data_IF_382541782311
#
_entry.id   IF_382541782311
#
_cell.length_a   1.000
_cell.length_b   1.000
_cell.length_c   1.000
_cell.angle_alpha   90.00
_cell.angle_beta   90.00
_cell.angle_gamma   90.00
#
_symmetry.space_group_name_H-M   'P 1'
#
loop_
_entity.id
_entity.type
_entity.pdbx_description
1 polymer ?
#
# COMPACT_ATOMS: atom_id res chain seq x y z
N UNK A 1 -10.28 10.46 -34.56
CA UNK A 1 -11.71 11.70 -34.79
C UNK A 1 -10.67 12.03 -33.02
N UNK A 2 -10.80 13.69 -33.15
CA UNK A 2 -10.72 14.30 -31.85
C UNK A 2 -11.33 14.15 -30.93
N UNK A 3 -10.98 14.01 -29.95
CA UNK A 3 -11.99 14.36 -28.74
C UNK A 3 -11.73 15.31 -28.15
N UNK A 4 -12.82 16.38 -27.56
CA UNK A 4 -12.89 17.53 -27.03
C UNK A 4 -12.03 17.76 -25.84
N UNK A 5 -11.01 17.94 -25.83
CA UNK A 5 -10.44 18.47 -24.34
C UNK A 5 -11.54 19.67 -23.29
N UNK A 6 -12.72 19.07 -22.69
CA UNK A 6 -13.42 20.15 -21.93
C UNK A 6 -12.47 20.36 -21.11
N UNK A 7 -12.14 21.59 -20.81
CA UNK A 7 -11.26 22.09 -19.61
C UNK A 7 -12.52 22.13 -18.43
N UNK A 8 -12.71 21.20 -17.77
CA UNK A 8 -13.19 20.91 -15.96
C UNK A 8 -12.10 21.90 -15.07
N UNK A 9 -12.63 23.15 -14.72
CA UNK A 9 -12.12 23.81 -13.53
C UNK A 9 -12.89 22.97 -12.35
N UNK A 10 -11.90 22.26 -11.55
CA UNK A 10 -12.31 22.00 -10.40
C UNK A 10 -11.76 23.12 -9.03
N UNK A 11 -12.43 23.23 -7.87
CA UNK A 11 -12.68 23.94 -7.76
C UNK A 11 -11.09 23.54 -6.54
N UNK A 12 -10.06 24.38 -5.64
CA UNK A 12 -8.41 23.56 -5.19
C UNK A 12 -9.64 23.33 -3.79
N UNK A 13 -9.75 21.87 -3.43
CA UNK A 13 -10.47 21.70 -2.30
C UNK A 13 -8.83 22.21 -1.22
N UNK A 14 -8.53 23.07 -0.89
CA UNK A 14 -7.32 23.61 0.46
C UNK A 14 -7.91 22.75 1.88
N UNK A 15 -7.56 21.35 1.94
CA UNK A 15 -7.48 21.02 2.85
C UNK A 15 -6.98 22.07 4.32
N UNK A 16 -7.73 22.56 4.38
CA UNK A 16 -7.07 23.31 6.08
C UNK A 16 -7.30 22.66 7.10
N UNK A 17 -5.66 22.63 7.50
CA UNK A 17 -6.30 21.75 9.53
C UNK A 17 -6.28 22.84 9.92
N UNK A 18 -7.51 22.51 10.70
CA UNK A 18 -8.72 23.41 11.73
C UNK A 18 -7.58 22.81 12.77
N UNK A 19 -6.89 23.82 13.19
CA UNK A 19 -6.85 23.82 14.59
C UNK A 19 -7.95 23.84 15.39
N UNK A 20 -7.99 22.59 16.46
CA UNK A 20 -8.80 22.73 17.75
C UNK A 20 -9.35 23.48 18.13
N UNK A 21 -10.44 24.06 18.17
CA UNK A 21 -11.35 24.89 19.05
C UNK A 21 -10.42 24.90 20.57
N UNK A 22 -10.20 26.00 21.38
CA UNK A 22 -10.34 25.56 22.80
C UNK A 22 -11.67 25.06 23.17
N UNK A 23 -11.27 24.30 24.29
CA UNK A 23 -12.40 23.26 25.09
C UNK A 23 -12.59 24.28 26.45
N UNK A 24 -14.04 24.84 26.58
CA UNK A 24 -14.38 25.48 28.18
C UNK A 24 -14.38 24.51 29.14
N UNK A 25 -13.79 25.22 29.92
CA UNK A 25 -13.25 23.86 31.27
C UNK A 25 -14.82 23.23 31.56
N UNK A 26 -14.67 21.86 32.05
CA UNK A 26 -15.97 21.25 32.23
C UNK A 26 -16.52 21.52 33.66
N UNK A 27 -17.73 21.43 33.17
CA UNK A 27 -18.91 21.18 34.54
C UNK A 27 -18.51 20.17 34.89
N UNK A 28 -18.82 20.05 36.88
CA UNK A 28 -18.38 18.85 37.62
C UNK A 28 -19.90 18.54 37.30
N UNK A 29 -19.30 17.01 36.79
CA UNK A 29 -21.21 16.25 36.66
C UNK A 29 -20.66 15.47 37.84
N UNK A 30 -21.66 15.42 38.64
CA UNK A 30 -22.05 14.24 39.45
C UNK A 30 -21.34 12.66 39.11
N UNK A 31 -20.65 12.45 40.01
CA UNK A 31 -19.84 10.55 39.45
C UNK A 31 -21.33 9.88 39.32
N UNK A 32 -21.27 9.48 38.24
CA UNK A 32 -22.31 7.58 38.03
C UNK A 32 -20.78 7.15 38.43
N UNK A 33 -22.02 5.44 38.68
CA UNK A 33 -21.09 4.40 39.10
C UNK A 33 -19.57 4.18 37.89
N UNK A 34 -18.87 4.15 38.59
CA UNK A 34 -17.39 3.91 37.74
C UNK A 34 -17.58 2.87 36.53
N UNK A 35 -17.13 3.45 35.39
CA UNK A 35 -17.56 2.13 34.07
C UNK A 35 -16.55 1.03 34.37
N UNK A 36 -17.59 -0.04 33.88
CA UNK A 36 -17.45 -1.60 34.26
C UNK A 36 -15.87 -1.45 33.51
N UNK A 37 -15.23 -0.39 33.16
CA UNK A 37 -13.58 -0.74 32.14
C UNK A 37 -13.77 -0.36 30.70
N UNK A 38 -12.75 -0.34 30.01
CA UNK A 38 -12.73 -0.16 28.89
C UNK A 38 -13.21 -1.23 28.07
N UNK A 39 -14.02 -1.43 27.23
CA UNK A 39 -14.10 -2.95 26.17
C UNK A 39 -13.36 -2.61 25.23
N UNK A 40 -12.67 -3.32 24.83
CA UNK A 40 -11.76 -3.63 23.28
C UNK A 40 -12.55 -4.82 22.75
N UNK A 41 -12.96 -3.68 21.76
CA UNK A 41 -13.75 -4.68 20.56
C UNK A 41 -13.14 -5.37 19.75
N UNK A 42 -11.69 -4.93 19.08
CA UNK A 42 -11.26 -5.85 18.34
C UNK A 42 -9.31 -5.23 18.66
N UNK A 43 -8.59 -6.32 18.07
CA UNK A 43 -7.47 -6.04 17.60
C UNK A 43 -6.91 -6.69 16.13
N UNK A 44 -6.69 -5.60 15.07
CA UNK A 44 -6.47 -5.95 14.05
C UNK A 44 -4.73 -5.86 13.71
N UNK A 45 -4.54 -6.53 13.69
CA UNK A 45 -3.23 -6.94 12.82
C UNK A 45 -2.86 -6.63 11.00
N UNK A 46 -2.20 -5.39 10.76
CA UNK A 46 -2.51 -5.36 9.18
C UNK A 46 -1.07 -4.71 8.93
N UNK A 47 -0.82 -4.73 7.58
CA UNK A 47 -0.09 -4.74 6.18
C UNK A 47 -0.37 -3.70 5.45
N UNK A 48 -0.72 -3.69 3.96
CA UNK A 48 -0.95 -3.59 2.80
C UNK A 48 -2.31 -3.58 3.00
N UNK A 49 -2.97 -4.41 3.28
CA UNK A 49 -4.46 -4.79 2.82
C UNK A 49 -5.30 -5.56 4.20
N UNK A 50 -6.13 -5.68 4.85
CA UNK A 50 -6.99 -6.36 5.71
C UNK A 50 -8.04 -6.52 5.87
N UNK A 51 -8.58 -8.13 6.11
CA UNK A 51 -10.01 -8.10 6.28
C UNK A 51 -10.61 -8.11 7.90
N UNK A 52 -11.82 -8.16 8.02
CA UNK A 52 -12.12 -7.77 9.35
C UNK A 52 -12.03 -8.89 10.30
N UNK A 53 -11.85 -10.00 9.53
CA UNK A 53 -10.93 -11.18 10.39
C UNK A 53 -9.71 -11.44 10.40
N UNK A 54 -9.21 -10.96 9.63
CA UNK A 54 -7.90 -10.98 10.00
C UNK A 54 -6.97 -11.82 9.01
N UNK A 55 -7.56 -12.36 8.09
CA UNK A 55 -7.68 -13.53 6.97
C UNK A 55 -6.15 -13.17 6.20
N UNK A 56 -6.37 -11.96 5.43
CA UNK A 56 -5.34 -11.77 4.73
C UNK A 56 -3.51 -12.16 5.84
N UNK A 57 -2.67 -12.83 4.52
CA UNK A 57 -1.52 -13.10 4.91
C UNK A 57 -0.40 -12.18 5.73
N UNK A 58 0.07 -12.51 6.35
CA UNK A 58 0.66 -11.29 6.99
C UNK A 58 2.41 -11.93 6.35
N UNK A 59 2.96 -11.00 5.72
CA UNK A 59 4.74 -11.01 5.57
C UNK A 59 5.12 -11.01 6.75
N UNK A 60 6.42 -12.10 6.36
CA UNK A 60 7.30 -11.58 7.75
C UNK A 60 7.96 -10.38 6.97
N UNK A 61 8.83 -9.86 7.98
CA UNK A 61 9.53 -8.72 7.84
C UNK A 61 8.95 -7.27 7.21
N UNK A 62 8.12 -7.51 6.76
CA UNK A 62 7.12 -5.88 6.22
C UNK A 62 5.96 -5.41 7.42
N UNK A 63 6.45 -3.99 7.24
CA UNK A 63 6.02 -3.11 7.69
C UNK A 63 4.53 -3.34 8.44
N UNK A 64 4.47 -3.31 10.00
CA UNK A 64 3.06 -4.43 10.55
C UNK A 64 2.57 -3.03 11.48
N UNK A 65 1.47 -2.63 11.21
CA UNK A 65 0.81 -1.74 12.29
C UNK A 65 -0.15 -2.92 12.87
N UNK A 66 -0.63 -2.93 14.81
CA UNK A 66 -1.85 -3.37 15.58
C UNK A 66 -2.84 -2.36 15.35
N UNK A 67 -3.79 -2.24 15.29
CA UNK A 67 -4.90 -1.67 15.81
C UNK A 67 -5.66 -1.81 16.85
N UNK A 68 -6.02 -1.49 17.66
CA UNK A 68 -6.92 -1.76 18.90
C UNK A 68 -8.26 -0.95 19.20
N UNK A 69 -9.12 -1.05 18.70
CA UNK A 69 -10.61 -0.66 18.64
C UNK A 69 -11.49 -0.67 19.92
N UNK A 70 -11.35 0.40 20.36
CA UNK A 70 -12.12 0.26 22.06
C UNK A 70 -13.62 1.19 21.62
N UNK A 71 -14.58 0.44 22.47
CA UNK A 71 -16.03 0.64 22.37
C UNK A 71 -16.36 1.87 23.21
N UNK A 72 -16.57 3.02 22.21
CA UNK A 72 -16.54 4.39 22.89
C UNK A 72 -17.99 4.46 23.81
N UNK A 73 -19.01 3.26 24.04
CA UNK A 73 -20.03 3.26 25.42
C UNK A 73 -19.58 3.35 25.90
N UNK A 74 -18.38 2.54 26.71
CA UNK A 74 -18.19 2.17 27.64
C UNK A 74 -16.92 3.49 28.40
N UNK A 75 -17.11 4.84 27.76
CA UNK A 75 -16.92 6.19 28.69
C UNK A 75 -18.27 7.23 28.60
N UNK A 76 -18.11 7.69 29.80
CA UNK A 76 -18.97 8.57 30.09
C UNK A 76 -18.90 9.80 29.72
N UNK A 77 -17.61 10.04 29.06
CA UNK A 77 -16.94 11.46 28.88
C UNK A 77 -16.22 11.50 27.71
N UNK A 78 -16.21 12.13 26.76
CA UNK A 78 -15.10 12.53 26.03
C UNK A 78 -13.39 12.34 26.91
N UNK A 79 -12.92 10.89 26.35
CA UNK A 79 -11.72 10.86 27.08
C UNK A 79 -10.65 10.34 26.07
N UNK A 80 -9.46 11.03 26.24
CA UNK A 80 -7.87 10.21 25.56
C UNK A 80 -7.39 9.24 26.40
N UNK A 81 -6.82 8.89 25.50
CA UNK A 81 -6.42 7.15 26.00
C UNK A 81 -5.19 7.04 25.16
N UNK A 82 -4.13 6.56 26.07
CA UNK A 82 -2.84 5.94 25.30
C UNK A 82 -3.16 4.40 25.87
N UNK A 83 -2.07 3.89 24.98
CA UNK A 83 -1.96 2.31 25.10
C UNK A 83 -0.50 1.60 25.09
N UNK A 84 -0.30 0.77 26.26
CA UNK A 84 0.75 -0.41 25.76
C UNK A 84 0.70 -1.43 25.18
N UNK A 85 0.95 -2.31 24.16
CA UNK A 85 0.66 -3.83 24.01
C UNK A 85 2.21 -4.51 24.35
N UNK A 86 2.10 -5.63 24.70
CA UNK A 86 3.09 -6.83 25.15
C UNK A 86 3.11 -7.40 23.42
N UNK A 87 4.46 -8.03 23.13
CA UNK A 87 4.56 -9.19 22.07
C UNK A 87 5.50 -9.52 22.44
N UNK A 88 5.29 -11.14 22.16
CA UNK A 88 6.01 -12.25 22.39
C UNK A 88 6.66 -12.89 21.11
N UNK A 89 6.98 -13.83 20.97
CA UNK A 89 8.05 -14.96 19.92
C UNK A 89 7.08 -16.34 20.00
N UNK A 90 6.67 -16.38 21.81
CA UNK A 90 6.65 -17.49 21.95
C UNK A 90 5.97 -17.61 23.41
N UNK A 91 5.25 -18.00 24.27
CA UNK A 91 4.64 -18.08 25.59
C UNK A 91 5.87 -17.65 26.59
N UNK A 92 7.21 -18.46 26.35
CA UNK A 92 8.12 -18.66 26.92
C UNK A 92 9.52 -17.42 26.10
N UNK A 93 9.23 -16.31 25.47
CA UNK A 93 9.84 -15.92 24.98
C UNK A 93 10.06 -14.06 25.65
N UNK A 94 10.91 -13.57 25.74
CA UNK A 94 10.86 -12.20 26.45
C UNK A 94 9.60 -11.74 25.63
N UNK A 95 9.13 -10.47 26.81
CA UNK A 95 8.42 -9.81 26.49
C UNK A 95 9.14 -8.20 25.88
N UNK A 96 8.40 -8.18 24.73
CA UNK A 96 8.96 -6.84 24.49
C UNK A 96 7.42 -6.07 24.49
N UNK A 97 7.65 -4.38 24.89
CA UNK A 97 6.61 -3.73 25.46
C UNK A 97 6.29 -2.43 23.82
N UNK A 98 5.67 -2.01 23.34
CA UNK A 98 5.42 -1.48 22.04
C UNK A 98 4.44 -0.09 22.58
N UNK A 99 4.57 1.06 22.92
CA UNK A 99 3.41 1.88 23.35
C UNK A 99 2.83 2.31 21.66
N UNK A 100 1.62 2.98 21.79
CA UNK A 100 1.36 3.64 21.15
C UNK A 100 1.18 4.81 19.86
N UNK A 101 1.56 4.82 18.96
CA UNK A 101 2.16 6.11 18.49
C UNK A 101 1.18 7.13 18.56
N UNK A 102 -0.03 7.04 18.69
CA UNK A 102 -0.89 7.98 18.89
C UNK A 102 -1.79 8.27 20.09
N UNK A 103 -2.77 9.14 20.37
CA UNK A 103 -3.57 8.89 21.56
C UNK A 103 -5.08 9.09 20.64
N UNK A 104 -5.95 8.40 21.22
CA UNK A 104 -7.47 7.77 20.92
C UNK A 104 -8.20 8.81 21.52
N UNK A 105 -8.74 9.41 21.03
CA UNK A 105 -9.85 9.92 21.53
C UNK A 105 -11.03 9.33 21.69
N UNK A 106 -11.81 8.92 22.35
CA UNK A 106 -13.47 8.31 22.69
C UNK A 106 -14.06 9.30 23.10
N UNK A 107 -14.92 9.43 22.24
CA UNK A 107 -16.30 11.04 22.24
C UNK A 107 -17.22 9.34 22.33
N UNK A 108 -18.55 9.66 23.97
CA UNK A 108 -19.57 8.69 23.74
C UNK A 108 -20.93 9.41 23.00
N UNK A 109 -21.02 10.93 22.82
CA UNK A 109 -21.62 11.51 21.86
C UNK A 109 -21.22 11.37 20.48
N UNK A 110 -20.62 10.96 20.40
CA UNK A 110 -19.93 10.58 18.28
C UNK A 110 -19.63 8.83 18.14
N UNK A 111 -20.45 7.72 18.56
CA UNK A 111 -19.99 6.42 18.12
C UNK A 111 -20.21 6.15 16.91
N UNK A 112 -19.12 5.51 17.03
CA UNK A 112 -18.79 4.83 15.56
C UNK A 112 -18.88 3.22 15.26
N UNK A 113 -19.18 2.47 14.50
CA UNK A 113 -19.12 1.25 14.50
C UNK A 113 -17.85 0.76 13.64
N UNK A 114 -17.87 -0.41 14.33
CA UNK A 114 -16.46 -0.68 13.83
C UNK A 114 -15.91 -0.84 12.62
N UNK A 115 -16.68 -1.29 11.37
CA UNK A 115 -16.51 -1.01 9.84
C UNK A 115 -16.11 0.51 9.72
N UNK A 116 -16.63 1.44 10.30
CA UNK A 116 -16.64 3.13 10.42
C UNK A 116 -15.38 3.25 10.66
N UNK A 117 -14.73 2.93 12.10
CA UNK A 117 -13.21 3.31 12.83
C UNK A 117 -12.49 2.06 11.96
N UNK A 118 -12.50 1.27 11.24
CA UNK A 118 -11.69 0.61 10.64
C UNK A 118 -11.24 1.80 9.49
N UNK A 119 -12.08 2.21 8.80
CA UNK A 119 -12.04 2.96 7.62
C UNK A 119 -11.15 4.73 8.03
N UNK A 120 -10.80 4.80 9.24
CA UNK A 120 -10.08 6.13 9.72
C UNK A 120 -8.86 5.86 10.74
N UNK A 121 -7.97 6.25 10.60
CA UNK A 121 -6.46 6.00 11.33
C UNK A 121 -6.40 6.41 12.86
N UNK A 122 -7.61 7.60 12.96
CA UNK A 122 -7.70 8.36 14.37
C UNK A 122 -8.49 7.24 15.57
N UNK A 123 -8.97 6.37 14.90
CA UNK A 123 -10.13 5.98 15.17
C UNK A 123 -9.76 4.81 16.26
N UNK A 124 -8.73 4.48 16.58
CA UNK A 124 -8.08 3.13 16.85
C UNK A 124 -6.68 3.64 17.80
N UNK A 125 -6.17 3.01 19.01
CA UNK A 125 -5.09 3.26 19.37
C UNK A 125 -4.05 2.40 17.75
N UNK A 126 -3.27 3.12 17.47
CA UNK A 126 -2.65 2.16 16.44
C UNK A 126 -0.62 2.34 17.16
N UNK A 127 -0.44 0.79 16.78
CA UNK A 127 1.17 0.15 17.34
C UNK A 127 1.91 -0.36 15.79
N UNK A 128 3.03 0.32 15.74
CA UNK A 128 4.00 0.22 14.69
C UNK A 128 4.89 -1.22 15.32
N UNK A 129 4.84 -2.37 14.80
CA UNK A 129 5.58 -3.31 15.42
C UNK A 129 7.02 -3.03 14.46
N UNK A 130 8.04 -3.07 15.71
CA UNK A 130 9.37 -3.47 15.00
C UNK A 130 9.75 -4.25 14.40
N UNK A 131 10.60 -4.82 13.38
CA UNK A 131 10.95 -5.56 12.64
C UNK A 131 11.51 -6.82 13.03
N UNK A 132 12.02 -6.39 13.87
CA UNK A 132 12.97 -7.84 14.70
C UNK A 132 11.63 -8.90 15.58
N UNK A 133 10.55 -8.33 15.39
CA UNK A 133 9.35 -9.02 16.25
C UNK A 133 8.34 -9.30 15.27
N UNK A 134 8.18 -9.21 13.81
CA UNK A 134 7.86 -9.45 12.56
C UNK A 134 8.58 -10.61 11.91
N UNK A 135 9.31 -11.51 12.69
CA UNK A 135 10.25 -12.57 11.63
C UNK A 135 9.08 -13.78 11.44
N UNK A 136 9.35 -14.33 10.24
CA UNK A 136 8.58 -15.78 10.20
C UNK A 136 8.36 -16.89 11.69
N UNK A 137 7.25 -17.19 11.82
CA UNK A 137 6.26 -17.84 12.97
C UNK A 137 5.24 -16.93 13.41
N UNK A 138 4.86 -17.71 14.81
CA UNK A 138 3.91 -16.91 15.54
C UNK A 138 4.49 -15.95 16.39
N UNK A 139 3.79 -14.87 16.59
CA UNK A 139 3.47 -13.55 17.33
C UNK A 139 2.76 -13.73 18.02
N UNK A 140 2.65 -13.61 19.47
CA UNK A 140 1.56 -13.52 20.45
C UNK A 140 1.28 -11.93 20.99
N UNK A 141 0.25 -11.51 20.92
CA UNK A 141 0.15 -9.82 21.07
C UNK A 141 -0.48 -9.77 22.99
N UNK A 142 -0.90 -8.89 23.55
CA UNK A 142 -1.31 -8.85 24.62
C UNK A 142 -1.68 -7.37 24.83
N UNK A 143 -3.04 -6.79 25.56
CA UNK A 143 -3.03 -5.64 25.76
C UNK A 143 -2.38 -5.25 26.83
N UNK A 144 -1.14 -4.66 26.94
CA UNK A 144 -1.01 -4.38 28.60
C UNK A 144 -1.85 -3.70 29.19
N UNK A 145 -1.73 -2.42 29.05
CA UNK A 145 -2.42 -1.19 29.54
C UNK A 145 -2.98 -0.35 28.53
N UNK A 146 -4.35 0.04 29.20
CA UNK A 146 -4.84 1.92 28.39
C UNK A 146 -4.99 2.44 29.62
N UNK A 147 -4.49 3.71 29.46
CA UNK A 147 -4.27 4.92 30.31
C UNK A 147 -5.17 5.75 30.03
N UNK A 148 -5.54 6.34 30.60
CA UNK A 148 -6.14 8.18 30.35
C UNK A 148 -5.05 9.23 30.47
N UNK A 149 -5.30 10.20 29.35
CA UNK A 149 -4.15 11.51 30.10
C UNK A 149 -4.44 11.64 31.27
N UNK A 150 -3.04 11.91 31.91
CA UNK A 150 -3.14 12.05 33.35
C UNK A 150 -2.31 10.69 34.32
N UNK A 151 -2.67 9.83 33.41
CA UNK A 151 -1.79 8.29 33.86
C UNK A 151 -2.25 7.33 34.75
N UNK A 152 -3.89 7.15 34.76
CA UNK A 152 -4.39 6.11 35.18
C UNK A 152 -4.80 5.15 34.01
N UNK A 153 -4.63 3.75 35.17
CA UNK A 153 -4.44 2.50 34.06
C UNK A 153 -6.23 3.08 33.96
N UNK A 154 -6.96 2.11 33.11
CA UNK A 154 -8.33 1.86 33.08
C UNK A 154 -8.24 -0.09 32.96
N UNK A 155 -9.37 -0.97 33.52
CA UNK A 155 -9.39 -1.60 33.89
C UNK A 155 -9.85 -2.29 32.16
N UNK A 156 -9.94 -3.68 31.64
CA UNK A 156 -9.74 -3.89 30.37
C UNK A 156 -10.93 -5.34 30.51
N UNK A 157 -11.88 -5.11 29.34
CA UNK A 157 -12.60 -6.04 29.24
C UNK A 157 -12.54 -6.57 27.25
N UNK A 158 -13.09 -7.29 27.35
CA UNK A 158 -13.34 -7.64 25.36
C UNK A 158 -11.92 -8.65 24.73
N UNK A 159 -11.63 -8.48 24.24
CA UNK A 159 -10.89 -8.86 22.93
C UNK A 159 -9.29 -8.30 23.25
N UNK A 160 -8.56 -8.69 24.56
CA UNK A 160 -7.45 -9.04 25.23
C UNK A 160 -5.97 -8.82 24.13
N UNK A 161 -6.09 -9.96 23.39
CA UNK A 161 -4.65 -10.53 23.42
C UNK A 161 -5.38 -11.20 21.65
N UNK A 162 -3.80 -11.42 20.88
CA UNK A 162 -4.52 -11.96 19.54
C UNK A 162 -3.10 -12.81 19.75
N UNK A 163 -3.60 -14.03 18.86
CA UNK A 163 -2.10 -14.75 18.31
C UNK A 163 -2.20 -14.62 16.97
N UNK A 164 -0.79 -13.94 15.47
CA UNK A 164 -1.18 -14.64 14.29
C UNK A 164 0.21 -14.67 13.92
N UNK A 165 0.19 -15.16 12.79
CA UNK A 165 1.74 -16.09 12.30
C UNK A 165 1.90 -14.86 10.83
N UNK A 166 3.34 -14.81 10.72
CA UNK A 166 3.89 -14.26 9.83
C UNK A 166 4.73 -15.57 9.05
N UNK A 167 4.79 -15.11 7.46
CA UNK A 167 4.90 -15.93 6.38
C UNK A 167 6.11 -15.56 5.89
N UNK A 168 7.63 -16.25 5.72
CA UNK A 168 8.15 -15.84 4.93
C UNK A 168 7.93 -15.73 3.45
N UNK A 169 8.66 -14.36 2.91
CA UNK A 169 8.17 -14.62 1.55
C UNK A 169 10.23 -14.08 1.04
N UNK A 170 10.02 -14.05 -0.81
CA UNK A 170 11.11 -13.79 -0.98
C UNK A 170 11.19 -11.98 -1.52
N UNK A 171 12.28 -11.22 -1.36
CA UNK A 171 12.70 -10.03 -1.40
C UNK A 171 11.43 -9.57 -2.99
N UNK A 172 11.20 -8.69 -3.10
CA UNK A 172 11.41 -8.02 -4.72
C UNK A 172 12.57 -7.61 -5.64
N UNK A 173 12.88 -8.24 -6.28
CA UNK A 173 14.13 -7.72 -6.87
C UNK A 173 13.41 -7.36 -8.18
N UNK A 174 14.01 -5.72 -8.12
CA UNK A 174 14.18 -4.80 -9.70
C UNK A 174 15.26 -4.61 -10.26
N UNK A 175 15.40 -3.77 -11.73
CA UNK A 175 16.41 -3.48 -12.02
C UNK A 175 15.37 -2.14 -12.72
N UNK A 176 15.50 -1.45 -12.30
CA UNK A 176 14.46 -0.11 -13.19
C UNK A 176 15.15 0.77 -14.17
N UNK A 177 15.00 0.85 -15.32
CA UNK A 177 15.83 1.26 -16.20
C UNK A 177 14.91 2.87 -16.60
N UNK A 178 15.60 3.70 -16.83
CA UNK A 178 15.11 4.80 -16.97
C UNK A 178 15.79 5.12 -18.52
N UNK A 179 14.52 5.09 -19.48
CA UNK A 179 14.52 5.57 -20.84
C UNK A 179 14.60 7.37 -21.00
N UNK A 180 15.96 7.75 -21.36
CA UNK A 180 15.95 9.07 -21.75
C UNK A 180 16.28 9.08 -23.49
N UNK A 181 15.40 9.99 -23.94
CA UNK A 181 14.55 9.73 -25.47
C UNK A 181 15.13 11.50 -25.45
N UNK A 182 15.53 11.84 -27.14
CA UNK A 182 15.51 12.97 -27.87
C UNK A 182 14.31 13.14 -28.48
N UNK A 183 13.29 13.67 -28.22
CA UNK A 183 12.04 14.14 -29.27
C UNK A 183 12.30 14.33 -30.53
N UNK A 184 12.86 13.98 -31.97
CA UNK A 184 12.85 15.11 -32.73
C UNK A 184 11.81 15.86 -33.13
N UNK A 185 10.61 15.73 -32.61
CA UNK A 185 9.50 16.71 -33.01
C UNK A 185 9.60 18.09 -32.69
N UNK A 186 10.16 17.95 -31.23
CA UNK A 186 10.00 19.16 -30.29
C UNK A 186 11.86 20.11 -30.15
N UNK A 187 12.21 18.96 -30.43
CA UNK A 187 14.12 18.57 -29.92
C UNK A 187 14.58 19.10 -28.44
N UNK A 188 13.38 18.54 -27.61
CA UNK A 188 13.64 18.86 -26.29
C UNK A 188 14.50 17.17 -26.19
N UNK A 189 15.04 17.24 -24.93
CA UNK A 189 15.41 15.48 -24.53
C UNK A 189 14.55 15.36 -23.24
N UNK A 190 14.02 14.24 -23.17
CA UNK A 190 13.17 13.62 -21.94
C UNK A 190 14.02 12.96 -20.94
N UNK A 191 14.08 13.27 -20.19
CA UNK A 191 14.67 11.98 -18.72
C UNK A 191 14.04 11.94 -17.66
N UNK A 192 13.87 10.44 -16.70
CA UNK A 192 12.47 10.15 -15.48
C UNK A 192 13.98 10.79 -14.54
N UNK A 193 13.42 11.92 -13.88
CA UNK A 193 14.48 11.76 -12.40
C UNK A 193 14.14 11.27 -11.50
N UNK A 194 15.22 11.63 -10.38
CA UNK A 194 15.53 10.22 -9.41
C UNK A 194 14.26 10.21 -8.54
N UNK A 195 13.32 11.45 -8.33
CA UNK A 195 12.18 11.40 -7.89
C UNK A 195 11.09 10.20 -8.02
N UNK A 196 11.07 9.89 -9.63
CA UNK A 196 9.82 8.79 -9.77
C UNK A 196 10.32 7.72 -9.48
N UNK A 197 11.74 7.02 -9.40
CA UNK A 197 12.92 5.98 -8.89
C UNK A 197 11.88 5.87 -7.89
N UNK A 198 12.36 6.74 -6.49
CA UNK A 198 12.57 6.93 -5.24
C UNK A 198 10.85 6.54 -4.74
N UNK A 199 10.08 7.30 -5.37
CA UNK A 199 8.35 7.16 -5.27
C UNK A 199 7.97 5.80 -5.64
N UNK A 200 8.55 4.99 -6.73
CA UNK A 200 7.55 3.99 -6.93
C UNK A 200 8.68 2.99 -6.63
N UNK A 201 9.83 2.73 -5.79
CA UNK A 201 10.59 2.05 -4.81
C UNK A 201 9.83 2.10 -3.70
N UNK A 202 9.53 3.41 -3.05
CA UNK A 202 8.38 3.06 -1.43
C UNK A 202 6.78 2.50 -1.79
N UNK A 203 6.62 3.02 -3.12
CA UNK A 203 5.18 2.26 -3.22
C UNK A 203 5.20 0.69 -3.11
N UNK A 204 6.02 0.56 -3.77
CA UNK A 204 5.94 -1.16 -4.23
C UNK A 204 6.88 -1.95 -2.65
N UNK A 205 7.45 -1.71 -1.76
CA UNK A 205 7.54 -1.67 -0.39
C UNK A 205 6.25 -2.03 0.44
N UNK A 206 5.61 -0.51 0.62
CA UNK A 206 4.22 -0.56 1.24
C UNK A 206 3.39 -0.80 0.84
N UNK A 207 2.81 -1.64 -0.52
CA UNK A 207 2.20 -1.79 -1.32
C UNK A 207 2.16 -3.36 -1.54
N UNK A 208 3.17 -3.65 -2.06
CA UNK A 208 3.58 -5.56 -2.14
C UNK A 208 3.84 -6.04 -0.81
N UNK A 209 3.37 -7.51 -1.59
CA UNK A 209 3.53 -8.56 -0.12
C UNK A 209 5.15 -8.86 -0.42
N UNK A 210 5.57 -8.10 0.32
CA UNK A 210 7.53 -8.27 0.44
C UNK A 210 8.49 -7.24 1.56
N UNK A 211 8.78 -8.26 2.02
CA UNK A 211 10.02 -8.37 3.19
C UNK A 211 10.91 -6.79 2.65
N UNK A 212 10.98 -6.91 1.69
CA UNK A 212 11.88 -5.67 1.36
C UNK A 212 11.75 -5.88 -0.33
N UNK A 213 12.23 -4.93 -1.05
CA UNK A 213 12.55 -4.12 -2.33
C UNK A 213 14.18 -4.30 -2.43
N UNK A 214 14.43 -5.01 -3.14
CA UNK A 214 15.90 -5.16 -3.66
C UNK A 214 16.34 -4.14 -5.25
N UNK A 215 16.45 -3.24 -4.87
CA UNK A 215 16.70 -2.19 -5.79
C UNK A 215 17.52 -1.66 -6.46
N UNK A 216 17.92 -1.49 -7.79
CA UNK A 216 19.13 -1.12 -8.84
C UNK A 216 18.26 -0.09 -9.89
N UNK A 217 19.30 0.78 -10.54
CA UNK A 217 18.29 1.60 -10.92
C UNK A 217 19.69 2.08 -11.80
N UNK A 218 19.78 2.60 -12.94
CA UNK A 218 20.21 3.10 -14.31
C UNK A 218 19.41 3.98 -15.16
N UNK A 219 19.89 5.09 -15.73
CA UNK A 219 19.50 5.93 -17.21
C UNK A 219 20.59 5.36 -18.35
N UNK A 220 19.50 5.42 -19.28
CA UNK A 220 20.51 4.69 -20.53
C UNK A 220 19.54 6.03 -21.72
N UNK A 221 20.33 5.82 -23.10
CA UNK A 221 19.27 6.28 -24.03
C UNK A 221 18.38 4.77 -24.90
N UNK A 222 17.45 6.46 -24.82
CA UNK A 222 16.51 5.29 -25.64
C UNK A 222 16.91 4.94 -27.41
N UNK A 223 16.13 3.81 -27.63
CA UNK A 223 16.24 3.50 -28.76
C UNK A 223 15.29 3.85 -29.90
N UNK A 224 14.32 4.88 -28.87
CA UNK A 224 13.54 5.75 -29.65
C UNK A 224 13.44 7.01 -29.64
N UNK A 225 12.57 7.66 -30.54
CA UNK A 225 13.30 9.77 -31.07
C UNK A 225 11.48 10.42 -30.73
N UNK A 226 10.71 9.50 -30.68
CA UNK A 226 9.27 10.25 -29.77
C UNK A 226 8.70 9.94 -28.71
N UNK A 227 7.56 10.48 -28.10
CA UNK A 227 7.24 10.66 -26.85
C UNK A 227 6.32 9.31 -26.66
N UNK A 228 6.40 8.61 -25.30
CA UNK A 228 5.68 7.39 -24.98
C UNK A 228 4.92 6.94 -25.49
N UNK A 229 4.17 6.47 -26.00
CA UNK A 229 2.98 6.39 -27.03
C UNK A 229 3.03 4.57 -27.34
N UNK A 230 1.81 4.28 -27.69
CA UNK A 230 1.84 3.04 -28.32
C UNK A 230 2.85 2.10 -28.95
N UNK A 231 3.31 2.78 -30.01
CA UNK A 231 4.30 2.15 -30.18
C UNK A 231 6.19 2.13 -29.96
N UNK A 232 6.20 3.50 -29.07
CA UNK A 232 7.69 3.25 -28.33
C UNK A 232 7.51 2.77 -27.32
N UNK A 233 6.09 2.09 -26.81
CA UNK A 233 6.16 1.21 -26.06
C UNK A 233 6.97 0.03 -25.96
N UNK A 234 6.90 -0.54 -27.39
CA UNK A 234 7.20 -1.61 -27.54
C UNK A 234 8.63 -1.53 -28.17
N UNK A 235 9.00 -0.73 -28.06
CA UNK A 235 10.30 -0.54 -28.36
C UNK A 235 11.30 -0.16 -27.53
N UNK A 236 10.51 0.47 -26.30
CA UNK A 236 11.34 0.53 -24.67
C UNK A 236 11.07 -0.86 -24.10
N UNK A 237 10.17 -1.67 -24.50
CA UNK A 237 10.36 -3.28 -23.93
C UNK A 237 10.91 -3.62 -24.63
N UNK A 238 11.42 -3.90 -25.79
CA UNK A 238 12.16 -4.27 -26.76
C UNK A 238 13.73 -4.36 -26.29
N UNK A 239 14.13 -2.51 -26.19
CA UNK A 239 15.42 -2.35 -25.21
C UNK A 239 15.94 -3.46 -23.57
N UNK A 240 14.37 -2.76 -22.90
CA UNK A 240 14.62 -3.34 -21.62
C UNK A 240 14.92 -4.91 -21.65
N UNK A 241 14.44 -5.90 -22.53
CA UNK A 241 14.42 -7.31 -22.49
C UNK A 241 15.50 -7.37 -23.26
N UNK A 242 16.32 -6.56 -24.28
CA UNK A 242 17.82 -6.97 -24.58
C UNK A 242 19.08 -6.62 -23.09
N UNK A 243 18.66 -5.45 -22.58
CA UNK A 243 19.32 -5.28 -21.43
C UNK A 243 19.31 -6.53 -20.30
N UNK A 244 18.28 -7.15 -20.48
CA UNK A 244 17.79 -8.03 -19.18
C UNK A 244 18.59 -9.19 -19.81
N UNK A 245 18.51 -9.33 -20.62
CA UNK A 245 19.16 -10.52 -21.25
C UNK A 245 20.63 -10.44 -21.20
N UNK A 246 21.33 -9.36 -21.63
CA UNK A 246 22.98 -9.14 -21.52
C UNK A 246 23.08 -8.87 -19.92
N UNK A 247 22.85 -8.54 -18.96
CA UNK A 247 22.73 -8.31 -17.41
C UNK A 247 22.67 -9.63 -17.37
N UNK A 248 21.46 -10.85 -17.48
CA UNK A 248 21.48 -11.47 -16.50
C UNK A 248 22.33 -12.94 -17.09
N UNK A 249 22.92 -12.96 -18.59
CA UNK A 249 23.66 -13.78 -18.84
C UNK A 249 25.49 -13.40 -18.09
N UNK A 250 25.11 -11.83 -17.82
CA UNK A 250 26.95 -11.16 -16.73
C UNK A 250 26.72 -11.58 -15.68
N UNK A 251 25.65 -12.58 -14.95
CA UNK A 251 25.76 -12.82 -14.12
C UNK A 251 24.64 -12.54 -12.81
N UNK A 252 23.35 -11.28 -13.19
CA UNK A 252 22.56 -10.91 -12.31
C UNK A 252 21.68 -11.78 -12.66
N UNK A 253 20.72 -12.05 -11.35
CA UNK A 253 20.09 -12.84 -10.84
C UNK A 253 18.59 -13.36 -11.78
N UNK A 254 18.53 -14.20 -11.75
CA UNK A 254 17.59 -13.91 -13.20
C UNK A 254 15.99 -14.12 -12.70
N UNK A 255 15.77 -13.96 -11.33
CA UNK A 255 14.72 -13.27 -10.29
C UNK A 255 14.30 -11.78 -10.80
N UNK A 256 15.59 -11.28 -11.03
CA UNK A 256 15.43 -9.80 -11.47
C UNK A 256 14.58 -9.68 -12.02
N UNK A 257 13.39 -8.77 -12.07
CA UNK A 257 12.19 -7.92 -12.42
C UNK A 257 12.97 -6.53 -13.11
N UNK A 258 12.59 -6.53 -14.55
CA UNK A 258 13.25 -5.58 -15.31
C UNK A 258 11.86 -4.23 -15.76
N UNK A 259 11.84 -3.26 -15.28
CA UNK A 259 11.52 -2.22 -15.38
C UNK A 259 11.58 -1.09 -16.10
N UNK A 260 10.97 -0.51 -16.88
CA UNK A 260 11.31 0.99 -17.76
C UNK A 260 10.61 2.01 -16.95
N UNK A 261 11.42 3.35 -16.66
CA UNK A 261 10.56 4.22 -16.74
C UNK A 261 10.68 5.57 -17.71
N UNK A 262 9.65 5.53 -18.47
CA UNK A 262 9.82 6.62 -19.13
C UNK A 262 8.70 8.34 -19.13
N UNK A 263 9.95 9.41 -19.34
CA UNK A 263 9.09 10.59 -19.10
C UNK A 263 8.19 10.73 -20.01
N UNK A 264 6.75 11.29 -19.61
CA UNK A 264 5.48 11.83 -20.18
C UNK A 264 5.59 13.09 -21.45
N UNK A 265 6.77 13.30 -21.55
CA UNK A 265 6.78 14.67 -22.09
C UNK A 265 5.87 16.01 -21.58
N UNK A 266 5.70 16.01 -20.34
CA UNK A 266 4.45 16.85 -19.71
C UNK A 266 2.90 16.73 -19.80
N UNK A 267 2.53 15.25 -20.46
CA UNK A 267 1.22 14.47 -20.32
C UNK A 267 0.95 14.42 -22.00
N UNK A 268 2.02 14.47 -23.01
CA UNK A 268 2.19 15.16 -24.23
C UNK A 268 1.41 13.13 -25.08
N UNK A 269 0.64 13.06 -25.09
CA UNK A 269 -0.17 11.81 -25.86
C UNK A 269 0.26 10.50 -24.70
N UNK A 270 -0.20 11.21 -23.23
CA UNK A 270 -0.08 9.81 -21.82
C UNK A 270 -0.58 9.01 -22.67
N UNK A 271 0.51 8.04 -22.42
CA UNK A 271 0.07 6.56 -22.44
C UNK A 271 0.59 5.68 -20.68
N UNK A 272 -0.59 4.81 -20.55
CA UNK A 272 -0.77 4.27 -19.08
C UNK A 272 0.97 3.28 -18.55
N UNK A 273 1.12 2.85 -20.05
CA UNK A 273 2.44 1.51 -19.76
C UNK A 273 1.95 0.60 -20.29
N UNK A 274 2.99 -0.49 -20.41
CA UNK A 274 2.65 -1.93 -21.28
C UNK A 274 3.68 -2.70 -20.50
N UNK A 275 3.16 -4.00 -20.19
CA UNK A 275 3.91 -5.08 -19.98
C UNK A 275 3.94 -6.04 -21.19
N UNK A 276 5.22 -6.71 -21.74
CA UNK A 276 5.14 -7.53 -22.66
C UNK A 276 4.27 -8.88 -22.43
N UNK A 277 3.49 -9.12 -21.41
CA UNK A 277 2.90 -9.92 -21.29
C UNK A 277 2.04 -10.27 -19.88
N UNK A 278 1.57 -10.88 -20.03
CA UNK A 278 0.60 -11.46 -18.55
C UNK A 278 0.76 -13.39 -18.51
N UNK A 279 1.64 -13.83 -18.10
CA UNK A 279 2.36 -14.78 -18.05
C UNK A 279 1.40 -15.60 -16.70
N UNK A 280 0.97 -16.70 -17.39
CA UNK A 280 0.11 -17.56 -16.81
C UNK A 280 0.91 -18.35 -15.45
N UNK A 281 1.96 -18.58 -15.69
CA UNK A 281 3.45 -19.14 -15.02
C UNK A 281 4.41 -18.02 -14.52
N UNK A 282 5.20 -18.56 -13.60
CA UNK A 282 6.22 -17.65 -12.84
C UNK A 282 7.60 -17.54 -14.60
N UNK A 283 7.30 -16.08 -14.54
CA UNK A 283 8.30 -15.90 -16.26
C UNK A 283 8.92 -14.51 -15.66
N UNK A 284 10.17 -14.38 -14.55
CA UNK A 284 10.81 -12.98 -14.03
C UNK A 284 11.14 -12.70 -15.40
N UNK A 285 11.66 -12.95 -16.63
CA UNK A 285 11.92 -12.34 -17.60
C UNK A 285 10.87 -11.39 -18.86
N UNK A 286 9.47 -11.62 -18.20
CA UNK A 286 8.87 -10.08 -18.41
C UNK A 286 9.38 -9.35 -18.17
N UNK A 287 9.25 -8.65 -18.90
CA UNK A 287 9.55 -6.51 -18.89
C UNK A 287 8.33 -6.12 -19.14
N UNK A 288 8.79 -4.72 -18.39
CA UNK A 288 7.28 -3.72 -18.55
C UNK A 288 8.09 -2.63 -18.83
N UNK A 289 7.28 -1.46 -19.55
CA UNK A 289 7.22 -0.20 -19.12
C UNK A 289 6.52 1.00 -18.93
N UNK A 290 6.61 1.57 -18.47
CA UNK A 290 5.44 2.64 -17.51
C UNK A 290 6.22 4.08 -17.94
N UNK A 291 5.05 5.43 -17.80
CA UNK A 291 5.56 6.34 -17.60
C UNK A 291 5.31 7.36 -16.47
N UNK A 292 6.54 7.87 -16.31
CA UNK A 292 6.91 8.52 -15.67
C UNK A 292 6.39 10.20 -15.71
N UNK A 293 6.05 11.20 -14.01
CA UNK A 293 5.77 12.73 -13.79
C UNK A 293 5.19 13.20 -13.29
N UNK A 294 4.99 14.03 -13.13
CA UNK A 294 3.82 14.77 -11.54
C UNK A 294 2.77 14.55 -11.85
N UNK A 295 2.12 14.28 -10.85
CA UNK A 295 0.73 13.92 -10.71
C UNK A 295 -0.22 15.15 -10.80
N UNK A 296 -1.26 15.13 -11.83
CA UNK A 296 -1.71 16.00 -12.45
C UNK A 296 -3.05 15.56 -12.56
N UNK A 297 -4.37 16.19 -11.49
CA UNK A 297 -5.46 15.21 -11.94
C UNK A 297 -5.49 14.01 -11.35
N UNK A 298 -4.73 13.11 -11.33
CA UNK A 298 -5.18 11.79 -10.25
C UNK A 298 -5.39 12.11 -9.15
N UNK A 299 -7.06 11.85 -8.66
CA UNK A 299 -7.50 11.14 -7.55
C UNK A 299 -6.96 10.41 -6.54
N UNK A 300 -6.43 10.82 -5.68
CA UNK A 300 -5.52 10.11 -4.12
C UNK A 300 -4.38 9.82 -4.44
N UNK A 301 -3.90 10.49 -5.65
CA UNK A 301 -2.30 10.68 -5.75
C UNK A 301 -1.91 11.79 -5.39
N UNK A 302 -1.30 12.48 -4.05
CA UNK A 302 -1.01 13.30 -3.64
C UNK A 302 0.70 13.16 -3.10
N UNK A 303 1.51 12.66 -4.31
CA UNK A 303 2.83 12.89 -3.86
C UNK A 303 3.22 13.33 -5.07
N UNK A 304 4.50 13.30 -5.80
CA UNK A 304 5.20 13.97 -6.37
C UNK A 304 5.43 13.00 -7.96
N UNK A 305 5.26 11.81 -7.65
CA UNK A 305 5.17 10.88 -9.05
C UNK A 305 4.02 9.74 -9.15
N UNK A 306 3.41 10.27 -10.33
CA UNK A 306 2.59 9.21 -11.07
C UNK A 306 3.39 7.63 -11.33
N UNK A 307 4.67 7.55 -11.62
CA UNK A 307 5.24 6.28 -11.81
C UNK A 307 5.28 5.54 -10.72
N UNK A 308 4.21 5.57 -9.54
CA UNK A 308 4.61 4.41 -8.75
C UNK A 308 2.98 4.08 -9.12
N UNK A 309 2.36 4.35 -9.47
CA UNK A 309 0.80 3.67 -9.77
C UNK A 309 0.93 2.76 -11.18
N UNK A 310 1.74 3.92 -11.88
CA UNK A 310 1.67 2.95 -13.18
C UNK A 310 2.64 1.72 -13.45
N UNK A 311 4.28 2.32 -12.60
CA UNK A 311 5.07 0.90 -12.80
C UNK A 311 4.43 0.02 -12.08
N UNK A 312 3.99 -0.13 -10.48
CA UNK A 312 3.13 -0.78 -9.99
C UNK A 312 2.22 -1.76 -10.47
N UNK A 313 1.35 -0.96 -11.21
CA UNK A 313 0.35 -1.81 -12.48
C UNK A 313 1.04 -2.68 -13.40
N UNK A 314 2.28 -2.34 -14.06
CA UNK A 314 2.42 -2.82 -14.73
C UNK A 314 3.89 -4.09 -15.04
N UNK A 315 4.10 -4.11 -13.40
CA UNK A 315 4.53 -4.51 -12.62
C UNK A 315 3.65 -5.61 -12.26
N UNK A 316 2.43 -5.93 -11.77
CA UNK A 316 1.49 -6.22 -11.64
C UNK A 316 0.94 -7.34 -12.96
N UNK A 317 1.17 -7.09 -14.18
CA UNK A 317 0.85 -7.83 -15.18
C UNK A 317 2.16 -8.99 -15.31
N UNK A 318 3.40 -8.59 -15.14
CA UNK A 318 4.88 -9.47 -15.02
C UNK A 318 4.29 -10.72 -13.99
N UNK A 319 3.45 -10.22 -13.26
CA UNK A 319 3.36 -11.04 -12.20
C UNK A 319 2.08 -11.99 -12.27
N UNK A 320 1.17 -11.98 -13.66
CA UNK A 320 0.10 -12.63 -13.83
C UNK A 320 -1.50 -11.68 -13.64
N UNK A 321 -1.17 -10.97 -12.97
CA UNK A 321 -2.16 -10.11 -12.85
C UNK A 321 -2.96 -9.56 -14.37
N UNK A 322 -4.21 -9.59 -14.20
CA UNK A 322 -5.60 -8.71 -15.26
C UNK A 322 -5.89 -8.10 -14.90
N UNK A 323 -6.61 -7.12 -15.84
CA UNK A 323 -7.23 -6.38 -15.48
C UNK A 323 -9.27 -6.55 -14.83
N UNK A 324 -9.51 -5.86 -13.72
CA UNK A 324 -10.70 -6.05 -13.36
C UNK A 324 -11.88 -5.75 -14.10
N UNK A 325 -11.47 -4.95 -15.07
CA UNK A 325 -12.58 -3.43 -15.92
C UNK A 325 -13.32 -2.47 -15.69
N UNK A 326 -12.49 -1.66 -14.67
CA UNK A 326 -12.60 -0.71 -14.46
C UNK A 326 -11.59 0.61 -14.40
N UNK A 327 -12.74 2.03 -15.27
CA UNK A 327 -14.04 2.23 -15.12
C UNK A 327 -14.65 1.62 -16.32
N UNK A 328 -15.50 1.12 -16.75
CA UNK A 328 -16.24 0.44 -17.43
C UNK A 328 -15.72 1.32 -19.00
N UNK A 329 -15.61 0.65 -20.02
CA UNK A 329 -15.26 1.00 -21.32
C UNK A 329 -13.79 1.87 -21.72
N UNK A 330 -13.02 2.25 -20.43
CA UNK A 330 -11.41 2.36 -20.73
C UNK A 330 -10.39 1.66 -20.00
N UNK A 331 -11.14 0.11 -19.75
CA UNK A 331 -10.24 -0.98 -19.39
C UNK A 331 -11.22 -2.05 -19.85
N UNK A 332 -10.15 -3.23 -20.14
CA UNK A 332 -11.18 -4.59 -20.37
C UNK A 332 -11.16 -5.43 -18.97
N UNK A 333 -12.36 -6.31 -19.44
CA UNK A 333 -12.86 -7.12 -17.71
C UNK A 333 -12.07 -8.38 -18.21
N UNK A 334 -10.43 -8.34 -18.18
CA UNK A 334 -9.99 -9.79 -18.31
C UNK A 334 -9.61 -10.48 -17.12
N UNK A 335 -9.81 -10.20 -15.97
CA UNK A 335 -9.79 -10.80 -14.68
C UNK A 335 -11.65 -11.14 -14.36
N UNK A 336 -11.97 -12.38 -15.10
CA UNK A 336 -12.87 -13.05 -14.70
C UNK A 336 -13.30 -13.51 -12.93
N UNK A 337 -12.40 -13.56 -12.31
CA UNK A 337 -12.17 -14.17 -11.19
C UNK A 337 -12.44 -13.04 -9.84
N UNK A 338 -11.87 -11.83 -10.19
CA UNK A 338 -11.60 -10.49 -9.56
C UNK A 338 -13.13 -10.82 -8.14
N UNK A 339 -12.91 -10.68 -7.27
CA UNK A 339 -14.23 -10.52 -6.08
C UNK A 339 -14.78 -9.73 -6.12
N UNK A 340 -14.43 -7.99 -5.77
CA UNK A 340 -14.67 -6.54 -6.19
C UNK A 340 -15.50 -6.15 -7.12
N UNK A 341 -16.44 -5.34 -6.62
CA UNK A 341 -17.18 -4.93 -7.76
C UNK A 341 -16.65 -3.62 -7.65
N UNK A 342 -17.06 -3.03 -9.36
CA UNK A 342 -16.04 -1.63 -10.04
C UNK A 342 -14.33 -1.73 -9.42
N UNK A 343 -14.02 -2.66 -9.33
CA UNK A 343 -12.57 -3.02 -8.93
C UNK A 343 -11.92 -2.52 -7.90
N UNK A 344 -12.82 -2.22 -6.80
CA UNK A 344 -12.30 -1.90 -5.37
C UNK A 344 -11.65 -2.53 -4.74
N UNK A 345 -11.25 -2.33 -3.55
CA UNK A 345 -10.73 -2.71 -2.63
C UNK A 345 -11.53 -3.85 -1.50
N UNK A 346 -13.34 -3.58 -1.36
CA UNK A 346 -13.85 -4.43 -0.45
C UNK A 346 -15.35 -3.92 -1.37
N UNK A 347 -16.12 -4.84 -1.08
CA UNK A 347 -17.89 -4.67 -1.81
C UNK A 347 -18.30 -3.80 -0.37
N UNK A 348 -19.68 -3.46 -0.62
CA UNK A 348 -20.31 -2.69 0.62
C UNK A 348 -20.36 -3.23 1.75
N UNK A 349 -19.94 -4.58 1.84
CA UNK A 349 -19.96 -5.16 3.22
C UNK A 349 -18.49 -4.59 4.31
N UNK A 350 -17.67 -3.54 3.41
CA UNK A 350 -16.55 -3.07 4.01
C UNK A 350 -15.58 -4.06 4.83
N UNK A 351 -15.52 -5.49 4.48
CA UNK A 351 -15.07 -6.57 4.91
C UNK A 351 -13.09 -6.08 4.69
N UNK A 352 -13.12 -5.26 3.80
CA UNK A 352 -11.51 -4.97 3.74
C UNK A 352 -11.51 -3.46 4.02
N UNK A 353 -9.82 -3.35 4.38
CA UNK A 353 -9.36 -2.01 4.54
C UNK A 353 -7.72 -1.95 3.89
N UNK A 354 -7.52 -0.92 3.10
CA UNK A 354 -6.09 -1.13 3.04
C UNK A 354 -5.30 -0.35 3.81
N UNK A 355 -4.41 -0.26 4.04
CA UNK A 355 -3.22 0.07 4.60
C UNK A 355 -1.95 1.00 4.46
N UNK A 356 -1.81 2.58 3.81
CA UNK A 356 -0.20 2.62 3.42
C UNK A 356 0.50 2.82 4.75
N UNK A 357 1.43 2.25 5.02
CA UNK A 357 2.44 2.32 6.37
C UNK A 357 2.88 3.67 6.46
N UNK A 358 3.19 4.46 5.16
CA UNK A 358 3.74 5.55 4.87
C UNK A 358 5.33 5.51 4.63
N UNK A 359 5.70 6.79 4.13
CA UNK A 359 6.79 6.79 3.86
C UNK A 359 7.75 8.49 4.32
N UNK A 360 8.02 8.44 5.94
CA UNK A 360 8.36 9.67 6.73
C UNK A 360 9.31 10.49 6.04
N UNK A 361 10.39 9.88 4.88
CA UNK A 361 11.21 10.42 4.29
C UNK A 361 10.62 10.79 3.06
N UNK A 362 10.02 10.54 2.35
CA UNK A 362 9.08 10.88 1.59
C UNK A 362 7.61 12.14 2.10
N UNK A 363 7.50 12.07 3.12
CA UNK A 363 6.32 12.80 3.61
C UNK A 363 5.34 12.05 3.36
N UNK A 364 5.30 10.52 2.89
CA UNK A 364 4.20 10.32 2.91
C UNK A 364 3.39 9.85 4.02
N UNK A 365 2.26 9.97 4.25
CA UNK A 365 2.00 9.70 5.52
C UNK A 365 1.17 8.33 6.25
N UNK A 366 1.23 7.93 7.13
CA UNK A 366 0.38 6.44 7.06
C UNK A 366 -1.22 6.62 7.41
N UNK A 367 -1.84 5.82 6.92
CA UNK A 367 -3.64 6.49 6.47
C UNK A 367 -3.88 5.07 5.94
N UNK A 368 -5.33 4.65 6.21
CA UNK A 368 -6.00 3.81 5.45
C UNK A 368 -6.76 4.28 4.42
N UNK A 369 -7.15 3.33 3.64
CA UNK A 369 -7.89 3.16 2.30
C UNK A 369 -9.17 2.48 2.13
N UNK A 370 -9.91 3.42 2.64
CA UNK A 370 -11.65 2.71 2.85
C UNK A 370 -11.53 1.69 1.55
N UNK A 371 -12.36 0.63 1.65
CA UNK A 371 -12.53 -0.52 0.65
C UNK A 371 -13.12 0.04 -0.34
N UNK A 372 -14.29 0.79 -0.17
CA UNK A 372 -15.42 0.81 -0.84
C UNK A 372 -15.08 2.37 -1.82
N UNK A 373 -14.09 2.77 -1.50
CA UNK A 373 -13.51 4.02 -2.19
C UNK A 373 -12.18 4.21 -3.03
N UNK A 374 -11.41 3.10 -2.38
CA UNK A 374 -10.51 2.49 -3.59
C UNK A 374 -10.40 1.56 -3.75
N UNK A 375 -9.46 1.48 -4.86
CA UNK A 375 -9.67 0.67 -6.25
C UNK A 375 -8.48 -0.19 -6.68
N UNK A 376 -8.26 -1.49 -6.94
CA UNK A 376 -6.88 -1.92 -7.04
C UNK A 376 -6.17 -1.66 -7.93
N UNK A 377 -4.82 -1.34 -7.87
CA UNK A 377 -3.99 -0.99 -8.51
C UNK A 377 -4.43 -1.52 -10.35
N UNK A 378 -4.49 -2.58 -10.59
CA UNK A 378 -4.90 -3.52 -11.74
C UNK A 378 -6.29 -2.14 -12.27
N UNK A 379 -6.40 -1.51 -11.66
CA UNK A 379 -8.04 -0.75 -12.66
C UNK A 379 -7.52 0.45 -13.60
N UNK A 380 -7.65 1.01 -13.77
CA UNK A 380 -7.40 2.15 -14.31
C UNK A 380 -8.69 3.81 -14.16
N UNK A 381 -8.86 3.44 -12.35
CA UNK A 381 -9.45 4.40 -11.40
C UNK A 381 -8.47 4.94 -10.92
N UNK A 382 -9.03 6.14 -9.85
CA UNK A 382 -8.29 7.14 -9.30
C UNK A 382 -8.87 6.46 -8.02
N UNK A 383 -7.72 6.78 -6.66
CA UNK A 383 -7.68 6.53 -5.06
C UNK A 383 -6.86 4.85 -5.70
N UNK A 384 -5.97 4.70 -5.98
CA UNK A 384 -5.40 2.92 -6.33
C UNK A 384 -4.86 2.47 -4.88
N UNK A 385 -4.70 1.58 -4.84
CA UNK A 385 -3.95 0.66 -3.75
C UNK A 385 -3.98 -0.96 -3.96
N UNK A 386 -3.86 -1.84 -3.36
CA UNK A 386 -3.43 -3.29 -3.62
C UNK A 386 -4.82 -3.50 -2.64
N UNK A 387 -5.91 -4.53 -3.65
CA UNK A 387 -6.77 -5.47 -3.10
C UNK A 387 -5.76 -6.68 -2.83
N UNK A 388 -6.63 -7.41 -1.83
CA UNK A 388 -6.46 -8.80 -1.12
C UNK A 388 -6.35 -10.20 -2.12
N UNK A 389 -6.94 -9.39 -3.38
CA UNK A 389 -6.71 -10.71 -3.90
C UNK A 389 -5.59 -10.56 -5.30
N UNK A 390 -5.20 -8.92 -5.63
CA UNK A 390 -3.91 -8.62 -5.91
C UNK A 390 -2.85 -8.65 -5.04
N UNK A 391 -2.85 -8.67 -3.94
CA UNK A 391 -1.96 -8.99 -2.81
C UNK A 391 -1.35 -10.47 -2.50
N UNK A 392 -2.70 -11.28 -2.64
CA UNK A 392 -2.44 -12.69 -2.42
C UNK A 392 -1.59 -13.65 -3.49
N UNK A 393 -2.02 -12.96 -4.48
CA UNK A 393 -1.85 -13.58 -5.93
C UNK A 393 -0.20 -13.24 -6.56
N UNK A 394 -0.21 -12.03 -6.15
CA UNK A 394 1.69 -11.51 -6.08
C UNK A 394 2.62 -12.26 -5.32
N UNK A 395 2.02 -12.49 -4.02
CA UNK A 395 2.60 -13.05 -2.67
C UNK A 395 3.08 -14.20 -3.34
N UNK A 396 1.98 -15.15 -3.82
CA UNK A 396 2.34 -16.63 -4.04
C UNK A 396 2.60 -16.55 -5.88
N UNK A 397 2.71 -15.90 -6.27
CA UNK A 397 3.48 -15.91 -7.60
C UNK A 397 5.25 -15.57 -7.52
N UNK A 398 5.53 -14.29 -6.73
CA UNK A 398 6.97 -14.61 -6.10
C UNK A 398 7.37 -15.36 -5.22
N UNK A 399 6.52 -16.09 -4.52
CA UNK A 399 7.27 -17.77 -3.99
C UNK A 399 7.95 -18.79 -4.96
N UNK A 400 6.58 -19.01 -6.02
CA UNK A 400 6.90 -19.72 -6.93
C UNK A 400 7.89 -19.53 -7.82
N UNK A 401 8.09 -18.02 -7.96
CA UNK A 401 9.53 -17.59 -8.97
C UNK A 401 11.06 -18.39 -8.07
N UNK A 402 10.65 -17.64 -6.89
CA UNK A 402 11.98 -18.25 -5.91
C UNK A 402 12.33 -19.98 -6.18
N UNK A 403 10.74 -20.54 -5.89
CA UNK A 403 11.39 -21.98 -5.75
C UNK A 403 11.81 -22.56 -7.25
N UNK A 404 11.33 -21.99 -8.15
CA UNK A 404 11.61 -22.23 -9.48
C UNK A 404 13.20 -21.96 -10.15
N UNK A 405 14.14 -21.04 -9.18
CA UNK A 405 15.26 -21.09 -9.40
C UNK A 405 16.19 -21.20 -8.29
N UNK A 406 15.28 -22.05 -6.91
CA UNK A 406 16.23 -22.85 -6.07
C UNK A 406 17.23 -23.96 -6.04
N UNK A 407 18.15 -24.04 -6.04
CA UNK A 407 19.37 -25.00 -5.83
C UNK A 407 18.52 -26.13 -5.53
N UNK A 408 18.48 -27.44 -6.09
CA UNK A 408 17.59 -29.01 -5.65
C UNK A 408 17.99 -28.61 -4.47
N UNK A 409 17.41 -29.48 -3.63
CA UNK A 409 17.46 -29.24 -2.51
C UNK A 409 18.02 -31.19 -2.47
N UNK A 410 19.35 -31.16 -1.64
CA UNK A 410 20.08 -32.25 -1.96
C UNK A 410 19.35 -33.42 -0.73
#
# INVERSE_FOLDING_TARGET
>A
MPRDAAARSTPAIVNAYVAPRPVAPPSIALAGPAPAGLDIQKIEVCQAIQSDDNSVTLVANKGTLVRVYINQATVAVSTRLRGEIEVRTSPQAPARFVPAMNELILDPASPAALPAKREAISESLNFLLPDEVTRPGTLILEIKRVMQAGGDDQPLTGERSKSVTFVAGPPLRIRCIGLRYRDTSSGKTHTPDAVHFTYLRSFLGRAYPVPAVEWSQIVVDADFTAPFVDDTVLQANAQIAAIRSSEVNSGTDPRTHYLGLVDDANGANFMRGRAMGIPATPQPDTVAAAPCGTPNGFAGDNDLSYADWYGAHELGHTFGRFHPGFPPGQQDASDPGFPFENGQLSNADRRFVGYDMGDAALGVPLQTMPGIFHHDLMTYADRQWVCSHTFEAIRVRLEQEDRQFAPPVA
#
